data_IF_484288591227
#
_entry.id   IF_484288591227
#
_cell.length_a   1.000
_cell.length_b   1.000
_cell.length_c   1.000
_cell.angle_alpha   90.00
_cell.angle_beta   90.00
_cell.angle_gamma   90.00
#
_symmetry.space_group_name_H-M   'P 1'
#
loop_
_entity.id
_entity.type
_entity.pdbx_description
1 polymer ?
#
# COMPACT_ATOMS: atom_id res chain seq x y z
N UNK A 1 10.34 21.71 6.05
CA UNK A 1 9.08 20.81 5.65
C UNK A 1 9.46 19.74 6.54
N UNK A 2 8.57 19.39 6.80
CA UNK A 2 8.61 17.66 7.14
C UNK A 2 8.84 16.99 6.00
N UNK A 3 9.06 15.75 6.27
CA UNK A 3 9.61 14.51 4.93
C UNK A 3 8.68 14.09 5.25
N UNK A 4 7.99 13.73 3.93
CA UNK A 4 6.87 12.93 3.76
C UNK A 4 7.26 11.58 3.38
N UNK A 5 6.19 10.72 4.55
CA UNK A 5 6.56 9.20 4.49
C UNK A 5 5.78 8.53 3.34
N UNK A 6 6.39 7.48 2.99
CA UNK A 6 5.81 6.60 2.08
C UNK A 6 5.85 4.51 2.23
N UNK A 7 4.57 4.21 2.40
CA UNK A 7 4.61 3.16 2.80
C UNK A 7 4.38 2.35 1.26
N UNK A 8 5.33 1.41 0.99
CA UNK A 8 5.42 0.37 0.03
C UNK A 8 4.78 -0.91 0.41
N UNK A 9 3.92 -1.31 0.41
CA UNK A 9 3.37 -2.72 0.85
C UNK A 9 3.69 -3.60 -0.27
N UNK A 10 4.57 -4.59 -0.37
CA UNK A 10 5.21 -5.32 -1.72
C UNK A 10 5.22 -7.27 -1.24
N UNK A 11 4.37 -7.76 -2.28
CA UNK A 11 4.37 -8.91 -2.27
C UNK A 11 3.23 -9.67 -2.94
N UNK A 12 2.66 -10.59 -2.99
CA UNK A 12 1.99 -11.08 -3.82
C UNK A 12 2.31 -12.51 -4.67
N UNK A 13 2.15 -12.54 -5.74
CA UNK A 13 2.30 -13.57 -6.41
C UNK A 13 3.72 -13.10 -7.73
N UNK A 14 4.63 -13.54 -7.54
CA UNK A 14 6.64 -13.35 -7.75
C UNK A 14 6.41 -13.62 -9.55
N UNK A 15 5.41 -14.15 -10.12
CA UNK A 15 5.18 -13.49 -11.44
C UNK A 15 4.98 -12.26 -12.09
N UNK A 16 4.18 -11.33 -10.89
CA UNK A 16 4.16 -10.12 -11.30
C UNK A 16 5.15 -9.25 -10.19
N UNK A 17 6.32 -10.05 -10.53
CA UNK A 17 7.76 -9.16 -10.06
C UNK A 17 7.71 -8.06 -9.14
N UNK A 18 7.01 -7.97 -7.95
CA UNK A 18 6.45 -7.14 -6.89
C UNK A 18 7.97 -6.44 -6.33
N UNK A 19 8.84 -7.09 -6.30
CA UNK A 19 10.27 -6.58 -6.09
C UNK A 19 10.77 -5.08 -7.13
N UNK A 20 10.81 -5.97 -8.24
CA UNK A 20 11.12 -4.95 -9.47
C UNK A 20 10.46 -3.80 -9.32
N UNK A 21 8.80 -3.43 -9.00
CA UNK A 21 8.00 -3.05 -9.50
C UNK A 21 8.49 -1.97 -8.05
N UNK A 22 8.69 -2.47 -6.75
CA UNK A 22 8.73 -1.74 -5.17
C UNK A 22 10.08 -0.59 -5.99
N UNK A 23 11.38 -1.42 -6.67
CA UNK A 23 12.47 -0.98 -6.34
C UNK A 23 12.23 0.30 -6.94
N UNK A 24 11.67 0.41 -8.29
CA UNK A 24 10.98 1.66 -9.36
C UNK A 24 10.69 2.71 -8.72
N UNK A 25 9.18 2.31 -7.36
CA UNK A 25 8.68 3.28 -6.80
C UNK A 25 9.80 4.02 -6.01
N UNK A 26 9.88 3.06 -5.39
CA UNK A 26 10.80 3.81 -4.18
C UNK A 26 12.13 4.96 -4.60
N UNK A 27 12.75 3.84 -5.71
CA UNK A 27 13.79 5.43 -6.33
C UNK A 27 13.17 6.69 -6.88
N UNK A 28 11.85 6.37 -7.78
CA UNK A 28 11.58 7.70 -7.86
C UNK A 28 10.78 8.51 -6.86
N UNK A 29 9.96 7.95 -5.69
CA UNK A 29 9.49 8.77 -4.32
C UNK A 29 10.68 8.92 -3.54
N UNK A 30 11.91 8.19 -3.68
CA UNK A 30 13.24 8.93 -3.08
C UNK A 30 13.84 10.30 -3.11
N UNK A 31 14.06 9.86 -4.86
CA UNK A 31 14.62 11.41 -5.58
C UNK A 31 13.01 12.55 -5.51
N UNK A 32 12.32 12.03 -4.93
CA UNK A 32 10.73 13.36 -4.98
C UNK A 32 11.20 13.46 -3.39
N UNK A 33 11.89 13.21 -3.05
CA UNK A 33 12.27 13.42 -1.46
C UNK A 33 11.15 12.98 -0.28
N UNK A 34 10.67 11.78 -1.00
CA UNK A 34 9.75 11.00 0.33
C UNK A 34 11.06 9.75 0.91
N UNK A 35 10.88 9.82 2.36
CA UNK A 35 10.70 8.89 3.18
C UNK A 35 10.10 7.39 3.30
N UNK A 36 10.87 6.49 2.26
CA UNK A 36 10.15 5.17 1.98
C UNK A 36 10.68 4.33 2.59
N UNK A 37 9.28 3.61 2.95
CA UNK A 37 9.16 2.16 4.18
C UNK A 37 9.13 1.06 3.03
N UNK A 38 9.97 0.15 2.84
CA UNK A 38 9.06 -1.24 1.86
C UNK A 38 9.19 -2.32 2.76
N UNK A 39 7.84 -2.66 2.77
CA UNK A 39 6.96 -4.03 3.81
C UNK A 39 6.89 -4.84 3.36
N UNK A 40 6.86 -6.02 3.69
CA UNK A 40 6.73 -7.46 3.22
C UNK A 40 5.79 -8.12 3.79
N UNK A 41 5.40 -7.91 5.31
CA UNK A 41 4.57 -8.14 6.43
C UNK A 41 3.41 -7.64 5.90
N UNK A 42 2.12 -7.92 6.30
CA UNK A 42 0.83 -7.56 6.50
C UNK A 42 0.63 -7.29 7.54
N UNK A 43 1.65 -7.39 8.80
CA UNK A 43 1.40 -7.15 9.75
C UNK A 43 1.68 -4.98 10.62
N UNK A 44 2.68 -5.00 9.72
CA UNK A 44 2.10 -3.02 9.32
C UNK A 44 1.24 -2.63 9.56
N UNK A 45 -0.17 -3.36 8.83
CA UNK A 45 -1.47 -2.79 8.68
C UNK A 45 -2.12 -2.70 10.43
N UNK A 46 -1.52 -3.33 11.34
CA UNK A 46 -1.83 -3.56 12.67
C UNK A 46 -1.66 -1.86 13.15
N UNK A 47 -0.72 -1.16 13.04
CA UNK A 47 -0.02 0.27 13.59
C UNK A 47 -1.02 1.33 12.87
N UNK A 48 -1.89 1.37 13.83
CA UNK A 48 -2.82 2.49 13.21
C UNK A 48 -2.01 3.83 13.79
N UNK A 49 -1.18 4.13 14.05
CA UNK A 49 -0.73 5.39 14.87
C UNK A 49 0.15 5.68 13.21
N UNK A 50 1.07 4.88 13.03
CA UNK A 50 1.85 4.46 11.86
C UNK A 50 1.36 4.74 10.39
N UNK A 51 0.36 4.30 10.40
CA UNK A 51 -1.14 4.56 8.92
C UNK A 51 -1.23 6.02 8.76
N UNK A 52 -1.80 6.29 9.79
CA UNK A 52 -2.39 7.97 10.18
C UNK A 52 -1.08 8.80 9.72
N UNK A 53 0.34 8.03 9.93
CA UNK A 53 1.10 9.11 9.84
C UNK A 53 1.55 9.75 8.58
N UNK A 54 1.71 8.36 7.79
CA UNK A 54 1.78 8.23 6.49
C UNK A 54 1.07 9.78 5.40
N UNK A 55 2.08 10.08 4.51
CA UNK A 55 1.93 10.72 3.09
C UNK A 55 1.22 10.00 2.30
N UNK A 56 1.79 8.96 2.04
CA UNK A 56 1.32 8.03 1.20
C UNK A 56 1.32 6.74 1.23
N UNK A 57 0.54 5.62 0.61
CA UNK A 57 0.14 4.20 0.76
C UNK A 57 0.32 3.60 -1.00
N UNK A 58 1.20 3.02 -1.17
CA UNK A 58 1.26 2.38 -2.64
C UNK A 58 1.64 0.74 -2.07
N UNK A 59 0.26 -0.19 -2.62
CA UNK A 59 -0.21 -1.43 -2.82
C UNK A 59 0.86 -2.15 -4.29
N UNK A 60 1.86 -2.96 -4.05
CA UNK A 60 2.41 -3.90 -4.54
C UNK A 60 2.60 -5.18 -4.75
N UNK A 61 1.12 -5.30 -4.48
CA UNK A 61 0.57 -6.73 -4.13
C UNK A 61 -0.54 -7.12 -5.27
N UNK A 62 -0.27 -8.74 -5.30
CA UNK A 62 -1.12 -9.56 -6.46
C UNK A 62 -1.60 -10.36 -5.55
N UNK A 63 -2.88 -10.72 -6.03
CA UNK A 63 -3.84 -11.93 -5.34
C UNK A 63 -3.41 -12.11 -3.72
N UNK A 64 -3.56 -13.24 -2.65
CA UNK A 64 -3.38 -12.98 -1.66
C UNK A 64 -4.95 -13.00 -0.95
N UNK A 65 -4.74 -13.04 0.16
CA UNK A 65 -5.68 -12.54 1.61
C UNK A 65 -5.71 -11.60 2.63
N UNK A 66 -6.50 -10.71 2.65
CA UNK A 66 -7.13 -9.73 3.59
C UNK A 66 -7.36 -9.28 4.63
N UNK A 67 -7.11 -9.63 5.92
CA UNK A 67 -8.35 -9.68 7.16
C UNK A 67 -9.04 -8.42 6.85
N UNK A 68 -10.29 -8.57 7.18
CA UNK A 68 -10.78 -7.08 7.30
C UNK A 68 -11.01 -6.24 8.07
N UNK A 69 -10.49 -6.45 9.28
CA UNK A 69 -10.23 -5.13 10.30
C UNK A 69 -8.99 -4.84 10.24
N UNK A 70 -7.70 -5.29 9.22
CA UNK A 70 -6.20 -4.75 8.69
C UNK A 70 -6.91 -3.88 7.26
N UNK A 71 -7.53 -4.02 6.03
CA UNK A 71 -8.28 -3.42 5.54
C UNK A 71 -8.99 -2.00 6.01
N UNK A 72 -10.13 -2.38 7.72
CA UNK A 72 -10.79 -1.02 8.16
C UNK A 72 -9.49 -0.46 8.32
N UNK A 73 -8.61 -0.41 8.90
CA UNK A 73 -7.18 0.20 9.89
C UNK A 73 -6.62 1.06 8.55
N UNK A 74 -6.47 0.56 7.14
CA UNK A 74 -5.95 1.31 6.58
C UNK A 74 -6.83 2.00 5.73
N UNK A 75 -7.91 1.77 5.54
CA UNK A 75 -9.40 2.54 4.56
C UNK A 75 -10.09 3.78 5.65
N UNK A 76 -9.45 4.02 7.46
CA UNK A 76 -9.64 4.78 7.98
C UNK A 76 -8.26 5.77 7.93
N UNK A 77 -7.20 5.58 7.68
CA UNK A 77 -5.98 6.16 7.07
C UNK A 77 -6.25 7.04 5.87
N UNK A 78 -6.65 6.49 5.10
CA UNK A 78 -6.75 6.74 3.85
C UNK A 78 -7.90 7.92 3.63
N UNK A 79 -9.25 7.41 4.60
CA UNK A 79 -9.96 8.50 4.49
C UNK A 79 -9.69 9.95 5.06
N UNK A 80 -8.80 10.19 6.19
CA UNK A 80 -8.40 11.24 7.17
C UNK A 80 -7.29 11.79 6.30
N UNK A 81 -6.83 11.02 5.17
CA UNK A 81 -6.20 12.09 3.93
C UNK A 81 -4.86 11.72 3.46
N UNK A 82 -4.46 10.18 3.67
CA UNK A 82 -3.42 9.62 3.11
C UNK A 82 -3.43 9.41 2.08
N UNK A 83 -2.43 9.46 1.45
CA UNK A 83 -2.79 9.71 -0.23
C UNK A 83 -2.80 8.05 -0.93
N UNK A 84 -3.37 7.80 -2.06
CA UNK A 84 -3.12 6.25 -2.53
C UNK A 84 -2.72 6.52 -3.74
N UNK A 85 -1.71 5.46 -4.23
CA UNK A 85 -1.24 5.15 -5.65
C UNK A 85 -0.50 3.94 -6.13
N UNK A 86 -0.43 3.61 -6.87
CA UNK A 86 0.31 2.24 -7.66
C UNK A 86 -0.16 2.28 -8.95
N UNK A 87 0.01 1.03 -9.28
CA UNK A 87 -0.44 0.11 -10.45
C UNK A 87 -1.39 -0.84 -10.47
N UNK A 88 -2.00 -0.61 -11.61
CA UNK A 88 -3.01 -1.87 -11.64
C UNK A 88 -3.50 -3.02 -11.05
N UNK A 89 -2.22 -3.97 -11.45
CA UNK A 89 -2.29 -5.28 -10.64
C UNK A 89 -1.53 -4.97 -9.65
N UNK A 90 -0.90 -4.24 -9.15
CA UNK A 90 -0.32 -4.15 -7.51
C UNK A 90 -1.18 -3.80 -6.66
N UNK A 91 -2.87 -2.75 -7.23
CA UNK A 91 -3.70 -2.55 -6.44
C UNK A 91 -4.77 -3.44 -6.52
N UNK A 92 -5.83 -3.63 -7.58
CA UNK A 92 -6.91 -4.25 -7.83
C UNK A 92 -7.02 -5.40 -7.63
N UNK A 93 -5.62 -6.23 -8.68
CA UNK A 93 -5.77 -7.58 -8.02
C UNK A 93 -5.40 -8.29 -6.97
N UNK A 94 -5.44 -7.38 -5.81
CA UNK A 94 -4.68 -7.64 -4.39
C UNK A 94 -6.35 -8.04 -4.13
N UNK A 95 -6.27 -9.06 -2.81
CA UNK A 95 -7.06 -9.38 -1.69
C UNK A 95 -8.38 -9.37 -2.74
N UNK A 96 -8.92 -10.33 -3.52
CA UNK A 96 -9.94 -10.52 -4.28
C UNK A 96 -11.55 -10.52 -3.58
N UNK A 97 -11.31 -11.11 -2.57
CA UNK A 97 -12.30 -11.52 -1.46
C UNK A 97 -12.67 -10.04 -0.98
N UNK A 98 -12.18 -8.93 -0.60
CA UNK A 98 -11.94 -8.28 -0.05
C UNK A 98 -12.81 -6.88 -0.11
N UNK A 99 -14.30 -6.95 -0.03
CA UNK A 99 -15.35 -6.14 -0.50
C UNK A 99 -14.57 -4.21 -0.06
N UNK A 100 -14.34 -3.98 0.88
CA UNK A 100 -14.00 -2.92 1.03
C UNK A 100 -12.36 -2.44 1.06
N UNK A 101 -11.41 -3.35 0.27
CA UNK A 101 -10.42 -3.57 -0.28
C UNK A 101 -10.47 -2.83 -1.73
N UNK A 102 -11.44 -3.33 -2.20
CA UNK A 102 -12.18 -3.35 -3.70
C UNK A 102 -12.43 -1.75 -3.72
N UNK A 103 -13.23 -1.47 -2.98
CA UNK A 103 -14.07 0.18 -2.74
C UNK A 103 -12.88 0.82 -2.75
N UNK A 104 -12.30 0.96 -2.12
CA UNK A 104 -11.04 2.06 -1.57
C UNK A 104 -9.88 2.26 -3.03
N UNK A 105 -9.59 0.61 -3.55
CA UNK A 105 -8.48 1.14 -4.65
C UNK A 105 -8.93 1.02 -5.76
N UNK A 106 -10.81 1.31 -6.10
CA UNK A 106 -11.19 1.80 -7.25
C UNK A 106 -11.10 0.20 -8.26
N UNK A 107 -11.26 -0.78 -7.78
CA UNK A 107 -11.26 -2.06 -8.27
C UNK A 107 -12.87 -2.47 -8.68
N UNK A 108 -13.09 -3.90 -8.54
CA UNK A 108 -14.65 -4.10 -9.18
C UNK A 108 -15.35 -4.36 -8.09
#
# INVERSE_FOLDING_TARGET
>A
MAEKKALLLVGGWDGHQPELVAKRFSTFLGESGFEVQLERSLDILQDREYLFSLDLFIPIWTMGELHSKLTNHLADAIGSGVGVAGCHGGMCDAFRTNVLWQFIMGGN
#
